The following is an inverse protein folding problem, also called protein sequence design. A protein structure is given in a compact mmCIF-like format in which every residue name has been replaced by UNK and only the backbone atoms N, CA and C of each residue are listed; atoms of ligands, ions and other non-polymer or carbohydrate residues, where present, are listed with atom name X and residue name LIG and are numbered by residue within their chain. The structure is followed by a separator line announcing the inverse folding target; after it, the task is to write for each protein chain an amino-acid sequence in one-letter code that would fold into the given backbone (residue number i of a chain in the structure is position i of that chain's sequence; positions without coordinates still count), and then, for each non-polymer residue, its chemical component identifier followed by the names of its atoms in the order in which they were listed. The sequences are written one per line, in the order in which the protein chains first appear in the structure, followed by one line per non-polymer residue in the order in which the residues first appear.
data_IF_366475522147
#
_entry.id   IF_366475522147
#
_cell.length_a   1.000
_cell.length_b   1.000
_cell.length_c   1.000
_cell.angle_alpha   90.00
_cell.angle_beta   90.00
_cell.angle_gamma   90.00
#
_symmetry.space_group_name_H-M   'P 1'
#
loop_
_entity.id
_entity.type
_entity.pdbx_description
1 polymer ?
#
# COMPACT_ATOMS: atom_id res chain seq x y z
N UNK A 1 9.10 -53.10 5.83
CA UNK A 1 10.43 -54.05 5.78
C UNK A 1 9.47 -54.73 4.28
N UNK A 2 11.08 -55.04 3.87
CA UNK A 2 11.34 -56.00 2.36
C UNK A 2 11.81 -56.96 2.51
N UNK A 3 11.49 -58.08 1.31
CA UNK A 3 12.42 -58.81 1.06
C UNK A 3 13.28 -59.39 -0.45
N UNK A 4 14.60 -59.50 -0.44
CA UNK A 4 15.10 -59.51 -2.06
C UNK A 4 15.44 -60.70 -1.70
N UNK A 5 14.77 -61.54 -2.82
CA UNK A 5 15.26 -62.78 -3.29
C UNK A 5 16.16 -63.52 -4.43
N UNK A 6 16.95 -64.01 -4.19
CA UNK A 6 17.71 -64.20 -5.39
C UNK A 6 17.79 -65.86 -5.51
N UNK A 7 17.59 -66.09 -7.13
CA UNK A 7 17.02 -67.79 -7.30
C UNK A 7 18.03 -68.43 -8.33
N UNK A 8 18.69 -69.50 -8.42
CA UNK A 8 19.47 -70.79 -9.46
C UNK A 8 18.83 -71.91 -9.63
N UNK A 9 19.29 -72.13 -10.52
CA UNK A 9 18.48 -73.89 -10.79
C UNK A 9 19.75 -74.15 -10.78
N UNK A 10 20.86 -73.82 -10.56
CA UNK A 10 22.30 -74.07 -10.46
C UNK A 10 22.71 -74.54 -8.51
N UNK A 11 23.25 -75.79 -8.50
CA UNK A 11 23.41 -76.14 -6.74
C UNK A 11 24.86 -75.47 -7.10
N UNK A 12 24.81 -74.45 -5.45
CA UNK A 12 25.71 -73.77 -5.18
C UNK A 12 26.38 -72.31 -5.60
N UNK A 13 25.27 -71.81 -6.69
CA UNK A 13 25.51 -71.24 -7.32
C UNK A 13 26.38 -69.56 -6.63
N UNK A 14 25.97 -69.78 -5.79
CA UNK A 14 26.22 -68.32 -5.32
C UNK A 14 27.54 -68.80 -3.90
N UNK A 15 28.73 -67.78 -3.98
CA UNK A 15 29.49 -67.45 -3.29
C UNK A 15 28.96 -66.79 -1.64
N UNK A 16 30.03 -66.48 -0.99
CA UNK A 16 30.50 -65.41 0.05
C UNK A 16 30.52 -64.08 -0.83
N UNK A 17 30.78 -64.01 -1.23
CA UNK A 17 31.19 -62.49 -2.33
C UNK A 17 29.73 -62.28 -2.88
N UNK A 18 28.87 -63.41 -3.50
CA UNK A 18 27.45 -63.06 -3.96
C UNK A 18 26.70 -62.66 -2.45
N UNK A 19 26.90 -63.07 -1.55
CA UNK A 19 26.08 -62.73 -0.42
C UNK A 19 26.43 -61.30 0.18
N UNK A 20 27.77 -61.03 -0.24
CA UNK A 20 27.62 -59.56 0.64
C UNK A 20 27.51 -59.12 -0.38
N UNK A 21 27.35 -58.83 -1.88
CA UNK A 21 27.12 -57.99 -2.79
C UNK A 21 25.11 -57.79 -2.45
N UNK A 22 24.32 -58.80 -2.11
CA UNK A 22 23.44 -58.86 -1.87
C UNK A 22 22.98 -57.88 -0.57
N UNK A 23 23.72 -58.07 0.19
CA UNK A 23 23.58 -57.45 1.95
C UNK A 23 23.54 -55.88 1.46
N UNK A 24 24.67 -55.53 0.62
CA UNK A 24 24.60 -54.06 0.06
C UNK A 24 23.68 -53.11 -0.09
N UNK A 25 23.45 -54.59 -1.55
CA UNK A 25 22.51 -54.16 -2.84
C UNK A 25 20.80 -53.45 -1.15
N UNK A 26 20.82 -54.91 -0.54
CA UNK A 26 19.17 -54.72 0.46
C UNK A 26 19.58 -53.51 1.35
N UNK A 27 20.97 -52.98 1.79
CA UNK A 27 20.73 -51.62 2.82
C UNK A 27 20.61 -50.49 1.10
N UNK A 28 21.51 -50.75 0.48
CA UNK A 28 21.12 -49.27 -0.54
C UNK A 28 19.84 -49.01 -0.62
N UNK A 29 18.67 -50.36 -1.20
CA UNK A 29 17.62 -50.23 -1.65
C UNK A 29 16.79 -49.90 -0.60
N UNK A 30 17.06 -50.04 1.00
CA UNK A 30 16.35 -49.74 1.96
C UNK A 30 16.05 -48.11 1.76
N UNK A 31 17.49 -47.91 2.05
CA UNK A 31 18.12 -46.26 2.29
C UNK A 31 17.57 -45.80 1.14
N UNK A 32 17.52 -45.88 0.17
CA UNK A 32 16.72 -45.52 -1.02
C UNK A 32 15.44 -45.24 -1.06
N UNK A 33 14.96 -46.46 -0.61
CA UNK A 33 13.25 -45.98 -0.46
C UNK A 33 12.51 -45.20 0.99
N UNK A 34 13.76 -45.35 1.98
CA UNK A 34 13.40 -44.69 3.30
C UNK A 34 13.17 -43.16 2.77
N UNK A 35 14.55 -42.94 2.17
CA UNK A 35 14.36 -41.09 1.13
C UNK A 35 13.27 -41.00 0.51
N UNK A 36 13.29 -42.07 -0.38
CA UNK A 36 11.37 -41.67 -1.26
C UNK A 36 10.40 -41.14 -0.27
N UNK A 37 10.24 -41.67 0.66
CA UNK A 37 8.59 -42.01 2.00
C UNK A 37 9.32 -40.68 2.22
N UNK A 38 10.34 -40.15 2.70
CA UNK A 38 10.40 -39.55 3.50
C UNK A 38 10.49 -37.99 2.96
N UNK A 39 11.17 -37.57 1.51
CA UNK A 39 11.00 -36.63 0.64
C UNK A 39 9.48 -36.51 -0.06
N UNK A 40 8.38 -37.05 -0.14
CA UNK A 40 7.06 -37.44 -0.24
C UNK A 40 6.48 -36.90 0.71
N UNK A 41 6.57 -37.34 2.14
CA UNK A 41 5.76 -36.65 3.13
C UNK A 41 6.22 -35.08 3.36
N UNK A 42 7.78 -35.10 3.36
CA UNK A 42 8.14 -33.90 3.29
C UNK A 42 7.21 -32.24 2.16
N UNK A 43 7.31 -32.94 0.98
CA UNK A 43 7.15 -32.29 0.23
C UNK A 43 5.42 -32.11 0.37
N UNK A 44 4.30 -32.73 0.83
CA UNK A 44 2.99 -33.04 1.45
C UNK A 44 3.37 -31.84 2.43
N UNK A 45 4.04 -32.06 3.41
CA UNK A 45 3.96 -31.11 4.55
C UNK A 45 3.96 -29.64 3.94
N UNK A 46 5.38 -29.44 3.00
CA UNK A 46 5.25 -28.16 2.85
C UNK A 46 3.96 -27.56 2.01
N UNK A 47 3.11 -28.74 1.12
CA UNK A 47 1.85 -27.89 0.46
C UNK A 47 0.86 -27.77 1.39
N UNK A 48 0.76 -28.36 2.32
CA UNK A 48 -0.49 -28.39 3.89
C UNK A 48 0.11 -27.01 4.58
N UNK A 49 1.89 -26.75 4.53
CA UNK A 49 2.29 -25.11 5.66
C UNK A 49 1.59 -23.93 4.47
N UNK A 50 1.67 -24.47 3.27
CA UNK A 50 1.67 -23.30 2.47
C UNK A 50 0.32 -22.72 1.99
N UNK A 51 -0.42 -23.56 2.03
CA UNK A 51 -2.26 -23.78 1.97
C UNK A 51 -2.41 -22.72 3.22
N UNK A 52 -2.57 -24.06 4.65
CA UNK A 52 -2.30 -23.14 5.86
C UNK A 52 -2.12 -21.74 6.16
N UNK A 53 -0.89 -21.64 5.76
CA UNK A 53 0.13 -20.10 5.61
C UNK A 53 -1.13 -19.00 5.29
N UNK A 54 -1.62 -19.85 3.58
CA UNK A 54 -2.46 -19.00 2.62
C UNK A 54 -3.79 -19.01 3.61
N UNK A 55 -4.44 -19.71 4.26
CA UNK A 55 -5.60 -19.55 4.89
C UNK A 55 -5.44 -18.51 6.08
N UNK A 56 -4.41 -18.40 6.70
CA UNK A 56 -4.35 -17.68 7.99
C UNK A 56 -4.01 -16.10 7.68
N UNK A 57 -3.02 -15.89 6.45
CA UNK A 57 -3.42 -14.39 6.06
C UNK A 57 -4.80 -14.01 5.58
N UNK A 58 -5.30 -14.60 4.66
CA UNK A 58 -6.76 -14.67 4.34
C UNK A 58 -7.48 -14.02 5.66
N UNK A 59 -7.57 -15.17 6.84
CA UNK A 59 -8.04 -14.85 7.80
C UNK A 59 -8.07 -13.87 8.46
N UNK A 60 -6.47 -13.46 9.00
CA UNK A 60 -5.81 -12.00 9.45
C UNK A 60 -6.44 -10.86 8.67
N UNK A 61 -5.98 -11.18 7.22
CA UNK A 61 -7.05 -9.78 6.35
C UNK A 61 -8.09 -9.70 6.40
N UNK A 62 -9.41 -10.42 6.54
CA UNK A 62 -10.87 -10.42 6.97
C UNK A 62 -10.98 -10.20 8.29
N UNK A 63 -10.35 -10.65 9.26
CA UNK A 63 -10.20 -10.22 10.76
C UNK A 63 -10.17 -8.12 10.96
N UNK A 64 -8.59 -7.96 10.25
CA UNK A 64 -8.32 -6.44 9.92
C UNK A 64 -9.77 -5.62 9.31
N UNK A 65 -9.91 -6.26 8.34
CA UNK A 65 -10.84 -5.83 7.31
C UNK A 65 -12.50 -5.88 8.36
N UNK A 66 -12.73 -6.44 8.88
CA UNK A 66 -13.79 -6.49 10.40
C UNK A 66 -13.79 -5.09 11.31
N UNK A 67 -12.72 -5.37 11.87
CA UNK A 67 -12.38 -4.02 12.73
C UNK A 67 -12.55 -2.79 11.75
N UNK A 68 -11.72 -2.29 10.45
CA UNK A 68 -11.83 -1.54 9.32
C UNK A 68 -13.32 -1.16 8.98
N UNK A 69 -14.14 -2.07 8.74
CA UNK A 69 -15.65 -1.87 8.67
C UNK A 69 -16.09 -1.58 9.62
N UNK A 70 -16.23 -1.36 10.77
CA UNK A 70 -16.96 -0.50 11.49
C UNK A 70 -16.96 1.06 11.36
N UNK A 71 -15.39 1.17 11.48
CA UNK A 71 -14.46 2.73 11.17
C UNK A 71 -14.96 3.27 9.68
N UNK A 72 -14.87 2.29 8.64
CA UNK A 72 -15.39 2.80 7.35
C UNK A 72 -17.12 2.76 7.22
N UNK A 73 -17.84 2.02 7.90
CA UNK A 73 -19.07 2.49 7.50
C UNK A 73 -19.74 4.05 8.28
N UNK A 74 -18.83 4.36 9.37
CA UNK A 74 -18.90 5.52 10.21
C UNK A 74 -18.22 6.55 9.02
N UNK A 75 -17.06 6.34 8.77
CA UNK A 75 -16.64 7.51 8.01
C UNK A 75 -17.40 7.80 6.72
N UNK A 76 -18.13 6.72 6.44
CA UNK A 76 -18.99 6.98 5.15
C UNK A 76 -20.32 7.58 5.36
N UNK A 77 -20.47 7.33 6.66
CA UNK A 77 -22.14 7.82 6.82
C UNK A 77 -21.94 9.16 7.14
N UNK A 78 -21.04 10.07 7.44
CA UNK A 78 -20.42 11.14 7.90
C UNK A 78 -20.53 12.28 6.68
N UNK A 79 -20.18 11.60 6.01
CA UNK A 79 -20.75 12.58 4.46
C UNK A 79 -21.85 12.40 4.10
N UNK A 80 -22.15 11.24 3.93
CA UNK A 80 -23.47 10.77 3.34
C UNK A 80 -24.45 12.20 4.02
N UNK A 81 -24.37 11.76 5.45
CA UNK A 81 -25.41 12.71 6.59
C UNK A 81 -25.53 13.95 5.95
N UNK A 82 -24.12 14.63 5.74
CA UNK A 82 -24.11 16.03 5.25
C UNK A 82 -25.08 16.37 3.83
N UNK A 83 -24.37 15.46 2.82
CA UNK A 83 -24.86 15.12 1.67
C UNK A 83 -26.85 15.18 1.73
N UNK A 84 -27.30 14.38 2.41
CA UNK A 84 -28.58 14.25 2.98
C UNK A 84 -29.51 15.97 3.61
N UNK A 85 -28.70 15.81 4.41
CA UNK A 85 -28.96 17.40 5.13
C UNK A 85 -28.84 18.58 4.19
N UNK A 86 -28.22 17.89 3.40
CA UNK A 86 -28.17 19.65 2.46
C UNK A 86 -29.25 19.27 1.69
N UNK A 87 -29.32 18.21 0.68
CA UNK A 87 -30.09 18.31 -0.20
C UNK A 87 -32.10 18.33 0.54
N UNK A 88 -32.61 18.52 1.76
CA UNK A 88 -33.23 18.32 2.68
C UNK A 88 -33.63 20.02 2.33
N UNK A 89 -32.34 20.68 3.23
CA UNK A 89 -32.50 21.98 3.18
C UNK A 89 -32.37 22.61 1.62
N UNK A 90 -31.91 22.54 1.01
CA UNK A 90 -32.32 23.01 -0.78
C UNK A 90 -33.40 22.71 -1.09
N UNK A 91 -34.47 21.70 -0.57
CA UNK A 91 -36.00 20.97 -0.90
C UNK A 91 -36.77 22.32 -0.44
N UNK A 92 -36.43 22.32 1.14
CA UNK A 92 -37.26 23.50 1.42
C UNK A 92 -36.84 25.34 1.29
N UNK A 93 -35.50 25.43 0.84
CA UNK A 93 -35.74 26.85 0.09
C UNK A 93 -35.89 26.59 -1.49
N UNK A 94 -35.62 25.58 -2.12
CA UNK A 94 -36.84 25.51 -3.58
C UNK A 94 -38.34 26.26 -3.58
N UNK A 95 -38.55 25.87 -2.22
CA UNK A 95 -40.55 25.78 -2.45
C UNK A 95 -40.30 27.31 -1.13
N UNK A 96 -39.74 27.80 -0.67
CA UNK A 96 -39.56 29.26 -0.67
C UNK A 96 -39.21 29.67 -1.64
N UNK A 97 -38.55 29.85 -2.68
CA UNK A 97 -37.87 30.05 -3.42
C UNK A 97 -39.23 30.24 -4.50
N UNK A 98 -40.29 29.38 -4.54
CA UNK A 98 -41.20 29.47 -5.18
C UNK A 98 -42.87 30.27 -4.91
N UNK A 99 -42.95 30.33 -3.67
CA UNK A 99 -43.64 31.17 -3.04
C UNK A 99 -43.06 32.77 -3.28
N UNK A 100 -41.69 32.84 -3.34
CA UNK A 100 -41.25 34.65 -2.97
C UNK A 100 -41.59 34.96 -4.91
N UNK A 101 -41.32 33.68 -6.02
CA UNK A 101 -41.42 34.58 -7.53
C UNK A 101 -43.00 34.95 -7.32
N UNK A 102 -44.15 33.63 -6.48
CA UNK A 102 -45.71 33.73 -6.84
C UNK A 102 -45.73 35.74 -6.20
N UNK A 103 -45.20 36.15 -5.06
CA UNK A 103 -45.28 37.08 -4.63
C UNK A 103 -44.73 38.06 -5.26
N UNK A 104 -43.75 37.77 -6.34
CA UNK A 104 -42.97 39.12 -7.14
C UNK A 104 -41.94 39.14 -6.50
N UNK A 105 -41.11 38.77 -5.37
CA UNK A 105 -40.19 39.43 -4.43
C UNK A 105 -38.40 38.42 -5.42
N UNK A 106 -38.49 39.47 -5.90
CA UNK A 106 -37.12 38.55 -7.16
C UNK A 106 -35.72 39.32 -6.13
N UNK A 107 -35.62 40.12 -5.08
CA UNK A 107 -34.48 40.36 -4.46
C UNK A 107 -34.24 38.73 -3.82
N UNK A 108 -35.13 38.27 -2.72
CA UNK A 108 -35.09 37.27 -1.83
C UNK A 108 -35.10 35.93 -2.92
N UNK A 109 -35.12 36.08 -4.02
CA UNK A 109 -35.44 34.81 -4.85
C UNK A 109 -33.48 34.71 -5.69
N UNK A 110 -33.09 35.99 -5.59
CA UNK A 110 -31.31 35.62 -5.81
C UNK A 110 -30.87 35.54 -4.49
N UNK A 111 -31.08 35.46 -3.14
CA UNK A 111 -30.63 35.39 -2.15
C UNK A 111 -31.05 34.00 -2.28
N UNK A 112 -32.33 33.49 -1.89
CA UNK A 112 -32.18 32.15 -1.68
C UNK A 112 -31.75 30.87 -3.14
N UNK A 113 -31.30 31.20 -4.24
CA UNK A 113 -30.47 30.70 -5.42
C UNK A 113 -29.22 30.62 -5.00
N UNK A 114 -28.44 31.85 -4.21
CA UNK A 114 -27.06 31.19 -3.61
C UNK A 114 -27.02 30.59 -2.63
N UNK A 115 -27.95 30.64 -1.87
CA UNK A 115 -27.70 29.38 -0.83
C UNK A 115 -28.23 28.07 -1.38
N UNK A 116 -28.78 27.84 -2.31
CA UNK A 116 -28.91 26.71 -3.21
C UNK A 116 -27.99 25.99 -3.63
N UNK A 117 -27.14 27.16 -4.55
CA UNK A 117 -25.49 27.08 -5.15
C UNK A 117 -24.74 26.54 -4.01
N UNK A 118 -24.60 27.16 -2.91
CA UNK A 118 -23.87 27.28 -1.61
C UNK A 118 -24.15 25.49 -1.29
N UNK A 119 -24.85 25.25 -0.92
CA UNK A 119 -25.53 23.90 -0.82
C UNK A 119 -25.37 22.60 -1.81
N UNK A 120 -24.88 23.00 -2.96
CA UNK A 120 -25.01 21.98 -3.80
C UNK A 120 -23.36 21.81 -3.88
N UNK A 121 -22.62 22.76 -4.03
CA UNK A 121 -21.20 23.17 -3.78
C UNK A 121 -20.55 22.04 -2.29
N UNK A 122 -21.35 22.02 -1.46
CA UNK A 122 -21.28 21.49 -0.36
C UNK A 122 -21.71 19.74 -0.13
N UNK A 123 -22.65 19.35 -1.13
CA UNK A 123 -23.09 18.23 -1.49
C UNK A 123 -22.11 17.82 -2.52
N UNK A 124 -21.59 18.41 -3.20
CA UNK A 124 -20.53 17.32 -4.42
C UNK A 124 -19.29 17.57 -3.78
N UNK A 125 -19.07 18.26 -2.36
CA UNK A 125 -17.71 18.09 -1.82
C UNK A 125 -17.91 16.94 -0.90
N UNK A 126 -19.20 16.70 -0.14
CA UNK A 126 -19.31 15.68 0.72
C UNK A 126 -19.46 14.01 0.00
N UNK A 127 -19.81 14.31 -1.57
CA UNK A 127 -20.21 12.78 -2.75
C UNK A 127 -18.50 12.24 -2.55
N UNK A 128 -17.73 13.56 -2.97
CA UNK A 128 -16.67 13.55 -3.65
C UNK A 128 -15.62 12.67 -2.25
N UNK A 129 -15.37 12.79 -0.83
CA UNK A 129 -15.16 12.02 0.21
C UNK A 129 -15.95 11.11 0.01
N UNK A 130 -16.94 10.80 0.10
CA UNK A 130 -17.84 9.47 0.39
C UNK A 130 -17.01 8.55 -1.14
N UNK A 131 -16.99 8.88 -1.67
CA UNK A 131 -16.31 7.83 -3.04
C UNK A 131 -14.66 8.12 -3.12
N UNK A 132 -13.97 8.24 -2.19
CA UNK A 132 -12.57 8.58 -1.94
C UNK A 132 -12.58 7.92 -1.18
N UNK A 133 -13.37 7.54 -0.23
CA UNK A 133 -13.26 6.69 1.14
C UNK A 133 -13.57 5.07 0.54
N UNK A 134 -14.88 5.29 -0.63
CA UNK A 134 -14.83 4.23 -1.16
C UNK A 134 -13.41 3.21 -2.11
N UNK A 135 -13.29 4.04 -2.51
CA UNK A 135 -12.22 3.79 -3.69
C UNK A 135 -10.63 3.69 -2.80
N UNK A 136 -10.65 4.02 -1.77
CA UNK A 136 -9.01 3.54 -0.63
C UNK A 136 -9.54 2.68 -0.40
N UNK A 137 -11.17 2.40 0.41
CA UNK A 137 -11.37 1.09 0.50
C UNK A 137 -10.57 -0.44 -0.37
N UNK A 138 -11.38 -0.14 -1.36
CA UNK A 138 -10.84 -0.99 -2.27
C UNK A 138 -9.78 -1.26 -2.72
N UNK A 139 -9.09 -0.10 -2.65
CA UNK A 139 -7.51 -0.28 -2.79
C UNK A 139 -6.79 -0.62 -1.60
N UNK A 140 -7.31 -0.88 -0.41
CA UNK A 140 -6.55 -1.61 0.80
C UNK A 140 -7.31 -3.04 0.45
N UNK A 141 -8.17 -3.42 0.21
CA UNK A 141 -8.60 -4.60 -0.18
C UNK A 141 -8.28 -5.54 -0.87
N UNK A 142 -7.54 -4.69 -2.11
CA UNK A 142 -7.14 -5.59 -3.05
C UNK A 142 -6.10 -6.10 -2.54
N UNK A 143 -5.52 -7.58 -2.75
CA UNK A 143 -4.44 -8.07 -2.25
C UNK A 143 -3.54 -8.02 -3.78
N UNK A 144 -2.30 -8.14 -3.47
CA UNK A 144 -1.57 -8.02 -4.24
C UNK A 144 -1.31 -9.49 -4.91
N UNK A 145 -1.75 -9.41 -6.40
CA UNK A 145 -2.17 -10.50 -7.00
C UNK A 145 -0.31 -10.73 -7.64
N UNK A 146 0.13 -9.89 -7.65
CA UNK A 146 2.04 -9.50 -8.04
C UNK A 146 2.35 -10.89 -7.58
N UNK A 147 3.38 -11.58 -8.53
CA UNK A 147 4.44 -12.42 -8.05
C UNK A 147 5.68 -11.06 -7.95
N UNK A 148 6.68 -11.80 -6.67
CA UNK A 148 7.96 -11.08 -6.59
C UNK A 148 8.86 -11.27 -8.06
N UNK A 149 9.48 -10.04 -8.39
CA UNK A 149 10.09 -10.26 -9.56
C UNK A 149 11.63 -9.51 -9.69
N UNK A 150 12.60 -9.42 -10.62
CA UNK A 150 13.52 -9.05 -10.05
C UNK A 150 13.30 -7.54 -10.62
N UNK A 151 13.59 -6.21 -9.88
CA UNK A 151 13.14 -5.39 -9.86
C UNK A 151 14.58 -4.43 -9.49
N UNK A 152 14.72 -3.25 -10.83
CA UNK A 152 15.75 -1.88 -10.41
C UNK A 152 14.75 -1.17 -9.87
N UNK A 153 15.33 -0.88 -8.22
CA UNK A 153 14.72 0.13 -7.36
C UNK A 153 14.79 1.38 -8.00
N UNK A 154 15.74 1.92 -8.57
CA UNK A 154 16.23 2.71 -9.09
C UNK A 154 15.37 3.61 -10.18
N UNK A 155 15.01 2.87 -11.00
CA UNK A 155 14.26 3.17 -12.25
C UNK A 155 12.89 3.13 -11.73
N UNK A 156 12.26 2.44 -10.90
CA UNK A 156 11.36 2.32 -10.61
C UNK A 156 10.62 3.81 -9.55
N UNK A 157 11.86 4.13 -8.41
CA UNK A 157 11.73 5.37 -7.55
C UNK A 157 11.57 6.55 -8.62
N UNK A 158 12.68 6.45 -9.92
CA UNK A 158 11.91 7.95 -11.06
C UNK A 158 11.19 7.72 -11.82
N UNK A 159 10.19 6.82 -12.13
CA UNK A 159 9.33 6.58 -12.82
C UNK A 159 7.96 6.99 -12.19
N UNK A 160 8.18 6.83 -11.07
CA UNK A 160 7.04 7.14 -10.17
C UNK A 160 6.65 8.40 -9.21
N UNK A 161 8.33 8.94 -9.40
CA UNK A 161 7.97 10.59 -8.71
C UNK A 161 7.92 11.35 -10.03
N UNK A 162 8.32 10.85 -11.22
CA UNK A 162 7.78 11.62 -12.50
C UNK A 162 6.40 11.52 -12.51
N UNK A 163 5.49 10.28 -12.77
CA UNK A 163 4.38 10.36 -12.36
C UNK A 163 3.25 10.83 -11.71
N UNK A 164 4.20 11.22 -10.26
CA UNK A 164 3.07 12.06 -9.48
C UNK A 164 3.48 13.36 -9.47
N UNK A 165 5.33 13.97 -9.95
CA UNK A 165 5.09 15.23 -10.73
C UNK A 165 4.00 15.91 -11.58
N UNK A 166 3.65 15.19 -12.55
CA UNK A 166 3.31 15.08 -14.05
C UNK A 166 1.78 15.09 -13.57
N UNK A 167 1.09 14.02 -12.76
CA UNK A 167 0.14 13.93 -12.37
C UNK A 167 -0.78 15.65 -11.60
N UNK A 168 0.29 15.41 -10.84
CA UNK A 168 0.06 16.81 -9.97
C UNK A 168 -0.27 18.47 -11.33
N UNK A 169 0.69 18.64 -11.85
CA UNK A 169 0.74 19.34 -12.94
C UNK A 169 -0.27 19.42 -13.55
N UNK A 170 -0.62 18.59 -13.82
CA UNK A 170 -2.11 18.61 -15.00
C UNK A 170 -3.50 18.35 -14.30
N UNK A 171 -3.07 18.70 -13.35
CA UNK A 171 -4.79 18.96 -12.23
C UNK A 171 -4.34 20.43 -12.02
N UNK A 172 -3.27 21.82 -11.69
CA UNK A 172 -3.10 22.94 -12.15
C UNK A 172 -1.84 23.40 -12.26
N UNK A 173 -1.84 24.15 -13.33
CA UNK A 173 -0.71 25.06 -14.06
C UNK A 173 0.13 25.84 -13.20
N UNK A 174 -0.45 26.00 -12.15
CA UNK A 174 0.45 26.49 -11.11
C UNK A 174 1.38 25.99 -9.99
N UNK A 175 1.56 24.18 -10.17
CA UNK A 175 2.73 23.93 -9.21
C UNK A 175 3.93 23.66 -9.52
N UNK A 176 5.02 23.86 -8.89
CA UNK A 176 5.93 23.81 -9.37
C UNK A 176 7.05 23.05 -8.28
N UNK A 177 7.71 22.53 -8.42
CA UNK A 177 8.79 21.88 -6.95
C UNK A 177 9.95 21.48 -7.99
N UNK A 178 11.10 21.61 -7.27
CA UNK A 178 12.40 20.93 -7.88
C UNK A 178 12.70 19.56 -7.01
N UNK A 179 12.61 18.36 -8.07
CA UNK A 179 13.11 17.43 -7.12
C UNK A 179 14.44 17.06 -7.66
N UNK A 180 15.06 16.61 -6.37
CA UNK A 180 16.27 16.24 -6.48
C UNK A 180 16.37 14.19 -6.35
N UNK A 181 17.26 13.46 -7.14
CA UNK A 181 17.39 12.32 -6.98
C UNK A 181 19.26 12.19 -6.60
N UNK A 182 19.45 10.81 -5.83
CA UNK A 182 20.50 10.88 -5.81
C UNK A 182 19.86 8.80 -5.63
N UNK A 183 20.79 8.04 -6.63
CA UNK A 183 20.25 6.63 -6.38
C UNK A 183 21.95 6.21 -6.55
N UNK A 184 21.88 5.45 -5.66
CA UNK A 184 23.44 4.31 -5.62
C UNK A 184 23.01 3.28 -7.13
N UNK A 185 24.03 3.40 -8.09
CA UNK A 185 23.84 2.16 -8.96
C UNK A 185 24.30 0.57 -8.76
N UNK A 186 24.85 0.62 -7.23
CA UNK A 186 25.55 -0.75 -7.17
C UNK A 186 24.63 -1.26 -6.23
N UNK A 187 22.49 -1.23 -6.73
CA UNK A 187 21.92 -1.90 -5.35
C UNK A 187 21.18 -2.89 -6.75
N UNK A 188 21.22 -2.68 -8.15
CA UNK A 188 21.01 -3.55 -9.27
C UNK A 188 19.48 -4.00 -8.71
N UNK A 189 19.03 -5.43 -9.53
CA UNK A 189 18.03 -5.99 -8.90
C UNK A 189 17.27 -6.36 -8.12
N UNK A 190 16.10 -6.08 -6.91
CA UNK A 190 15.61 -6.33 -5.78
C UNK A 190 14.85 -7.52 -6.11
N UNK A 191 14.23 -8.69 -5.21
CA UNK A 191 13.15 -9.05 -5.42
C UNK A 191 11.88 -8.73 -4.67
N UNK A 192 11.31 -7.81 -5.24
CA UNK A 192 9.76 -7.68 -5.15
C UNK A 192 8.71 -7.65 -5.48
N UNK A 193 7.47 -6.87 -5.56
CA UNK A 193 6.10 -6.70 -6.40
C UNK A 193 6.32 -5.69 -6.78
N UNK A 194 6.51 -5.00 -8.22
CA UNK A 194 6.95 -3.73 -8.61
C UNK A 194 5.33 -2.95 -8.42
N UNK A 195 4.48 -3.51 -8.64
CA UNK A 195 2.86 -2.48 -8.44
C UNK A 195 2.92 -1.87 -7.16
N UNK A 196 3.15 -2.87 -5.83
CA UNK A 196 3.44 -2.76 -4.73
C UNK A 196 4.49 -1.69 -3.92
N UNK A 197 5.18 -1.59 -4.58
CA UNK A 197 6.67 -0.81 -4.08
C UNK A 197 5.85 0.39 -4.80
N UNK A 198 5.63 0.36 -5.97
CA UNK A 198 5.21 1.72 -7.27
C UNK A 198 3.58 2.54 -6.36
N UNK A 199 3.10 2.04 -5.35
CA UNK A 199 2.12 2.44 -4.48
C UNK A 199 2.92 2.90 -3.52
N UNK A 200 3.52 2.37 -2.82
CA UNK A 200 3.42 3.02 -1.93
C UNK A 200 4.49 4.58 -2.17
N UNK A 201 5.55 4.32 -3.07
CA UNK A 201 5.97 5.12 -3.29
C UNK A 201 5.30 6.45 -3.96
N UNK A 202 4.27 5.78 -4.73
CA UNK A 202 3.29 7.22 -5.28
C UNK A 202 2.99 8.18 -4.15
N UNK A 203 2.23 7.16 -3.04
CA UNK A 203 2.17 7.79 -1.67
C UNK A 203 2.68 8.63 -1.12
N UNK A 204 4.26 8.41 -1.11
CA UNK A 204 4.74 9.07 0.07
C UNK A 204 5.15 10.32 -1.03
N UNK A 205 5.34 10.04 -2.42
CA UNK A 205 5.48 11.31 -3.12
C UNK A 205 4.43 12.52 -3.54
N UNK A 206 2.98 11.95 -3.12
CA UNK A 206 1.79 13.04 -3.18
C UNK A 206 1.62 13.18 -2.16
N UNK A 207 2.35 12.97 -0.94
CA UNK A 207 2.41 13.31 0.11
C UNK A 207 3.24 14.47 0.65
N UNK A 208 4.76 13.96 -0.10
CA UNK A 208 5.74 15.38 -0.39
C UNK A 208 5.08 16.38 -0.65
N UNK A 209 4.66 16.17 -2.16
CA UNK A 209 4.39 17.06 -2.90
C UNK A 209 3.42 18.05 -2.35
N UNK A 210 2.03 17.47 -1.77
CA UNK A 210 1.47 18.75 -1.28
C UNK A 210 1.61 19.00 -0.51
N UNK A 211 2.79 18.52 0.70
CA UNK A 211 3.27 19.17 2.27
C UNK A 211 4.29 21.26 1.63
N UNK A 212 4.83 20.16 0.68
CA UNK A 212 5.93 21.64 -0.49
C UNK A 212 4.60 22.54 -0.94
N UNK A 213 3.86 22.04 -1.67
CA UNK A 213 2.52 23.01 -2.10
C UNK A 213 1.70 23.96 -1.24
N UNK A 214 1.51 23.23 -0.12
CA UNK A 214 0.71 24.02 0.87
C UNK A 214 1.70 25.05 1.98
N UNK A 215 3.08 24.20 2.18
CA UNK A 215 3.82 25.71 2.46
C UNK A 215 4.30 26.75 1.13
N UNK A 216 4.45 26.06 0.20
CA UNK A 216 4.50 27.47 -0.82
C UNK A 216 2.75 28.37 -0.64
N UNK A 217 1.78 27.85 -0.46
CA UNK A 217 1.06 28.95 -0.29
C UNK A 217 0.99 29.87 0.62
N UNK A 218 1.72 29.45 2.22
CA UNK A 218 1.60 30.09 2.90
C UNK A 218 2.76 31.20 3.04
N UNK A 219 3.94 30.93 2.76
CA UNK A 219 5.55 31.72 3.00
C UNK A 219 5.56 32.02 1.09
N UNK A 220 4.65 32.36 0.17
CA UNK A 220 4.87 33.05 -0.79
C UNK A 220 6.18 33.07 -1.84
N UNK A 221 6.94 33.52 -2.76
CA UNK A 221 7.46 33.25 -3.55
C UNK A 221 9.15 33.06 -2.96
N UNK A 222 9.37 33.26 -1.73
CA UNK A 222 10.49 33.25 -1.23
C UNK A 222 11.11 31.62 -0.81
N UNK A 223 10.30 30.78 -1.19
CA UNK A 223 10.28 29.68 -0.54
C UNK A 223 10.00 28.75 -1.69
N UNK A 224 11.42 27.65 -1.64
CA UNK A 224 11.21 26.55 -3.23
C UNK A 224 11.00 25.44 -2.52
N UNK A 225 9.86 24.56 -3.32
CA UNK A 225 9.49 23.32 -2.86
C UNK A 225 10.21 22.17 -3.01
N UNK A 226 10.69 21.60 -2.68
CA UNK A 226 11.97 20.54 -2.93
C UNK A 226 11.86 19.24 -2.46
N UNK A 227 11.52 18.12 -3.38
CA UNK A 227 11.60 16.82 -3.07
C UNK A 227 12.09 16.18 -3.42
N UNK A 228 13.00 15.40 -2.61
CA UNK A 228 14.47 14.52 -2.74
C UNK A 228 14.06 12.59 -2.05
N UNK A 229 14.74 12.28 -3.29
CA UNK A 229 14.55 10.69 -3.19
C UNK A 229 15.72 10.42 -3.28
N UNK A 230 16.69 9.42 -2.31
CA UNK A 230 17.35 8.99 -2.88
C UNK A 230 17.62 7.23 -2.57
N UNK A 231 18.42 6.52 -2.93
CA UNK A 231 18.63 4.85 -2.43
C UNK A 231 20.08 4.86 -2.00
N UNK A 232 20.11 3.72 -1.58
CA UNK A 232 21.57 3.50 -0.62
C UNK A 232 21.35 1.90 -0.54
N UNK A 233 22.46 1.28 -0.36
CA UNK A 233 22.90 -0.11 -0.50
C UNK A 233 23.55 -0.42 0.95
N UNK A 234 23.49 -0.77 2.15
CA UNK A 234 23.70 -1.03 3.11
C UNK A 234 23.56 -2.35 3.54
N UNK A 235 25.00 -3.39 2.95
CA UNK A 235 25.04 -4.73 3.20
C UNK A 235 24.17 -5.41 2.74
N UNK A 236 22.73 -6.20 2.99
CA UNK A 236 21.72 -7.09 2.86
C UNK A 236 20.19 -6.27 2.87
N UNK A 237 20.47 -4.95 2.53
CA UNK A 237 19.43 -4.22 2.36
C UNK A 237 19.28 -2.73 1.30
N UNK A 238 18.23 -2.75 1.53
CA UNK A 238 18.35 -1.22 0.30
C UNK A 238 17.34 -0.44 1.51
N UNK A 239 17.35 0.89 1.31
CA UNK A 239 17.06 2.06 1.73
C UNK A 239 16.94 2.83 0.82
N UNK A 240 15.21 3.34 0.74
CA UNK A 240 14.61 4.72 -0.38
C UNK A 240 14.12 5.44 0.88
N UNK A 241 14.65 6.65 0.59
CA UNK A 241 14.26 7.81 1.37
C UNK A 241 13.74 8.87 0.57
N UNK A 242 12.43 9.20 1.07
CA UNK A 242 11.51 10.38 0.11
C UNK A 242 11.75 11.65 1.25
N UNK A 243 12.46 12.69 0.99
CA UNK A 243 12.43 13.85 1.53
C UNK A 243 11.72 14.53 1.08
N UNK A 244 11.01 15.83 1.91
CA UNK A 244 10.02 17.22 1.58
C UNK A 244 10.52 18.10 2.51
N UNK A 245 10.99 19.57 2.06
CA UNK A 245 10.88 20.70 2.64
C UNK A 245 9.59 21.22 3.29
N UNK A 246 8.67 20.57 3.52
CA UNK A 246 7.18 21.16 3.57
C UNK A 246 6.93 21.54 4.65
N UNK A 247 5.97 21.12 5.33
CA UNK A 247 5.31 21.95 7.27
C UNK A 247 5.76 21.08 8.38
N UNK A 248 6.63 20.23 7.46
CA UNK A 248 6.32 18.95 8.53
C UNK A 248 5.65 18.35 9.15
N UNK A 249 5.74 17.46 10.13
CA UNK A 249 4.71 16.39 10.99
C UNK A 249 4.82 16.81 12.19
N UNK A 250 3.82 17.18 13.27
CA UNK A 250 3.74 18.13 14.56
C UNK A 250 4.31 16.33 15.15
N UNK A 251 4.45 16.61 16.53
CA UNK A 251 5.17 15.18 17.01
C UNK A 251 3.74 14.88 17.68
N UNK A 252 2.90 15.02 17.98
CA UNK A 252 1.54 14.56 18.39
C UNK A 252 0.64 13.56 17.41
N UNK A 253 1.13 13.92 16.09
CA UNK A 253 0.57 13.03 15.15
C UNK A 253 1.32 11.83 14.28
N UNK A 254 2.78 12.06 15.01
CA UNK A 254 3.60 10.74 14.62
C UNK A 254 3.61 9.60 14.98
N UNK A 255 3.35 9.34 16.25
CA UNK A 255 2.72 8.24 16.71
C UNK A 255 1.13 7.50 15.74
N UNK A 256 0.32 8.87 15.16
CA UNK A 256 -0.80 8.28 14.38
C UNK A 256 -0.80 8.05 13.32
N UNK A 257 0.41 8.31 12.46
CA UNK A 257 0.28 8.40 10.73
C UNK A 257 0.07 7.36 9.88
N UNK A 258 0.34 6.16 10.60
CA UNK A 258 0.49 4.83 10.18
C UNK A 258 -1.34 4.27 10.68
N UNK A 259 -1.86 4.89 11.43
CA UNK A 259 -3.42 4.70 11.85
C UNK A 259 -4.27 4.42 10.44
N UNK A 260 -4.98 3.29 10.24
CA UNK A 260 -5.92 3.57 9.12
C UNK A 260 -6.91 5.25 9.33
N UNK A 261 -7.34 5.53 7.98
CA UNK A 261 -7.96 7.50 8.68
C UNK A 261 -7.12 8.17 8.83
N UNK A 262 -6.24 8.36 9.90
CA UNK A 262 -5.43 9.18 10.38
C UNK A 262 -5.05 10.28 9.49
N UNK A 263 -5.54 11.61 9.46
CA UNK A 263 -5.36 12.38 8.28
C UNK A 263 -5.11 13.97 9.05
N UNK A 264 -3.80 14.46 8.55
CA UNK A 264 -4.05 16.27 8.99
C UNK A 264 -4.53 17.13 7.55
N UNK A 265 -4.74 16.68 6.66
CA UNK A 265 -4.91 17.33 5.55
C UNK A 265 -6.64 17.50 5.94
N UNK A 266 -6.94 18.76 5.48
CA UNK A 266 -8.52 19.39 5.32
C UNK A 266 -9.27 18.68 4.89
N UNK A 267 -10.28 18.28 5.53
CA UNK A 267 -11.67 17.25 4.85
C UNK A 267 -11.93 17.34 3.56
N UNK A 268 -11.67 16.10 3.13
CA UNK A 268 -11.94 16.04 1.64
C UNK A 268 -10.86 15.90 0.53
N UNK A 269 -9.59 16.12 1.30
CA UNK A 269 -8.25 16.17 0.46
C UNK A 269 -7.42 14.63 0.71
N UNK A 270 -7.91 14.17 1.68
CA UNK A 270 -7.53 12.90 2.88
C UNK A 270 -8.08 12.02 3.13
N UNK A 271 -7.45 10.73 2.54
CA UNK A 271 -8.51 9.28 2.83
C UNK A 271 -7.73 9.30 4.60
N UNK A 272 -7.06 9.33 4.86
CA UNK A 272 -5.75 8.92 5.92
C UNK A 272 -6.18 7.23 5.70
N UNK A 273 -5.71 6.99 4.46
CA UNK A 273 -5.29 5.00 3.97
C UNK A 273 -4.30 4.80 3.60
N UNK A 274 -3.61 6.33 3.09
CA UNK A 274 -1.91 6.35 2.09
C UNK A 274 -1.00 5.45 2.95
N UNK A 275 -0.97 6.04 4.01
CA UNK A 275 0.38 5.85 5.04
C UNK A 275 -0.32 4.22 5.60
N UNK A 276 -1.42 4.22 6.17
CA UNK A 276 -1.78 2.51 6.78
C UNK A 276 -1.30 1.76 5.39
N UNK A 277 -1.73 1.37 4.49
CA UNK A 277 -1.44 0.93 3.44
C UNK A 277 0.08 0.92 2.84
N UNK A 278 1.05 2.01 2.68
CA UNK A 278 2.53 1.85 2.63
C UNK A 278 2.96 0.92 3.66
N UNK A 279 2.59 1.23 4.97
CA UNK A 279 2.98 0.47 6.08
C UNK A 279 2.39 -0.97 6.02
N UNK A 280 1.52 -1.70 5.45
CA UNK A 280 1.25 -3.16 5.50
C UNK A 280 1.96 -3.59 4.33
N UNK A 281 2.09 -2.91 3.29
CA UNK A 281 2.47 -3.11 1.80
C UNK A 281 4.00 -3.56 2.41
N UNK A 282 4.73 -2.62 2.89
CA UNK A 282 6.51 -2.52 3.35
C UNK A 282 6.58 -3.83 4.45
N UNK A 283 5.35 -4.29 5.03
CA UNK A 283 5.68 -5.27 6.32
C UNK A 283 5.58 -6.19 5.34
N UNK A 284 4.32 -6.62 4.69
CA UNK A 284 4.47 -7.63 2.99
C UNK A 284 5.93 -8.31 2.43
N UNK A 285 6.62 -7.42 2.27
CA UNK A 285 8.03 -7.37 1.94
C UNK A 285 9.06 -7.67 2.52
N UNK A 286 8.65 -8.01 4.15
CA UNK A 286 9.36 -8.17 5.44
C UNK A 286 10.64 -6.95 5.30
N UNK A 287 10.25 -5.48 4.72
CA UNK A 287 10.55 -4.35 4.96
C UNK A 287 10.25 -3.51 6.48
N UNK A 288 10.83 -2.31 6.28
CA UNK A 288 10.44 -1.32 7.38
C UNK A 288 10.13 -0.18 6.91
N UNK A 289 9.51 0.85 7.40
CA UNK A 289 9.01 2.05 7.44
C UNK A 289 9.30 2.96 8.35
N UNK A 290 10.26 4.39 7.79
CA UNK A 290 10.36 5.01 9.30
C UNK A 290 9.78 6.72 8.83
N UNK A 291 9.51 7.48 9.93
CA UNK A 291 9.25 8.63 9.68
C UNK A 291 10.48 9.72 10.60
N UNK A 292 10.95 10.93 10.10
CA UNK A 292 11.85 11.46 10.49
C UNK A 292 11.15 12.60 9.99
N UNK A 293 11.11 13.40 11.40
CA UNK A 293 10.64 14.88 10.69
C UNK A 293 10.42 15.78 11.51
N UNK A 294 10.56 17.25 11.31
CA UNK A 294 10.20 18.58 12.04
C UNK A 294 9.34 19.19 11.87
N UNK A 295 8.36 19.92 13.00
CA UNK A 295 7.62 20.19 12.84
C UNK A 295 7.72 22.13 11.84
N UNK A 296 7.13 22.48 11.01
CA UNK A 296 7.92 23.52 10.24
C UNK A 296 8.62 23.53 9.37
N UNK A 297 9.67 22.36 9.56
CA UNK A 297 10.93 22.03 8.90
C UNK A 297 10.86 21.52 7.33
N UNK A 298 10.53 19.99 7.52
CA UNK A 298 11.25 18.93 6.85
C UNK A 298 9.95 17.87 7.29
N UNK A 299 10.18 16.35 6.15
CA UNK A 299 9.44 15.35 6.85
C UNK A 299 10.23 14.10 5.36
N UNK A 300 11.49 13.35 6.53
CA UNK A 300 11.70 12.35 5.70
C UNK A 300 10.93 10.86 5.85
N UNK A 301 10.63 10.44 4.82
CA UNK A 301 10.27 8.84 4.92
C UNK A 301 11.29 8.07 4.42
N UNK A 302 11.43 6.80 5.37
CA UNK A 302 12.72 5.89 5.38
C UNK A 302 12.09 4.73 5.05
N UNK A 303 12.12 3.76 4.02
CA UNK A 303 11.70 2.76 3.75
C UNK A 303 13.08 1.80 3.72
N UNK A 304 13.03 0.66 4.65
CA UNK A 304 14.03 -0.79 4.17
C UNK A 304 13.65 -1.66 4.03
N UNK A 305 14.10 -2.34 2.23
CA UNK A 305 13.95 -3.41 1.95
C UNK A 305 14.85 -4.57 2.24
N UNK A 306 14.70 -6.31 2.49
CA UNK A 306 15.33 -6.82 2.79
C UNK A 306 15.87 -7.29 0.77
N UNK A 307 17.38 -7.21 0.52
CA UNK A 307 17.90 -7.75 -0.37
C UNK A 307 17.81 -9.42 -0.71
N UNK A 308 16.55 -9.85 -1.24
CA UNK A 308 16.40 -11.19 -1.07
C UNK A 308 16.97 -12.10 -2.06
N UNK A 309 18.15 -12.99 -2.39
CA UNK A 309 18.86 -13.79 -2.94
C UNK A 309 18.01 -14.64 -3.48
#
# INVERSE_FOLDING_TARGET
MGVITVKSFQQNAYSDYHLFMLRNIAIYTAIALENAESYEELNETVTTLKSTQAQLIQSEKMASLGELTAGIAHEIQNPLNFVNNFSEVNKELLTEMNEEIDKGNFNEVKEISKDVIDNDEKINHHGKRADAIVKGMLQHSRSSTGAKEPTDINTLADEYLRLSYHGLRAKGNSFNATMKTDFDESIGNINIIPQDIGRVLLNLYNNAFYAVSERRKAEGEGYEPTVSVTTKKSGKQVFISVSDNGNGIPQKALDKIFQPFFTTKPTGQGTGLGLSLSYDIIKAHRGEIKVNSEDGEFTEFIIQLPISV
#
